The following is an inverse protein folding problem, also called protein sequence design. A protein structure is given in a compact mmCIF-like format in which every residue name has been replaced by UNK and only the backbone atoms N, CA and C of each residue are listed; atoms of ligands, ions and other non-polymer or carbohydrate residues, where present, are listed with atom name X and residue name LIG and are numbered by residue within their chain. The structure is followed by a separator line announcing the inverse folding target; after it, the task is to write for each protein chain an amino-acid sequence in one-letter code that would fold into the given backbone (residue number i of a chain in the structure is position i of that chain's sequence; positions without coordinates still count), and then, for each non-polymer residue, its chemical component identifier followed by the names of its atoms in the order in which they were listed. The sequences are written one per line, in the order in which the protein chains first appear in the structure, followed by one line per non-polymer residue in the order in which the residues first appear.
data_IF_139562918274
#
_entry.id   IF_139562918274
#
_cell.length_a   1.000
_cell.length_b   1.000
_cell.length_c   1.000
_cell.angle_alpha   90.00
_cell.angle_beta   90.00
_cell.angle_gamma   90.00
#
_symmetry.space_group_name_H-M   'P 1'
#
loop_
_entity.id
_entity.type
_entity.pdbx_description
1 polymer ?
#
# COMPACT_ATOMS: atom_id res chain seq x y z
N UNK A 1 15.36 -10.19 4.07
CA UNK A 1 16.90 -9.77 4.18
C UNK A 1 17.68 -10.75 3.58
N UNK A 2 18.16 -11.82 4.33
CA UNK A 2 18.74 -13.62 4.21
C UNK A 2 18.98 -13.21 2.52
N UNK A 3 17.72 -13.94 1.53
CA UNK A 3 17.60 -14.23 0.61
C UNK A 3 18.55 -13.08 -0.54
N UNK A 4 18.07 -11.97 -0.34
CA UNK A 4 18.77 -10.46 -1.12
C UNK A 4 20.44 -10.90 -0.36
N UNK A 5 20.97 -10.83 0.75
CA UNK A 5 22.51 -10.79 0.46
C UNK A 5 23.13 -12.32 -0.04
N UNK A 6 22.19 -12.98 0.43
CA UNK A 6 22.57 -14.22 -0.30
C UNK A 6 23.07 -14.37 -2.15
N UNK A 7 21.95 -13.72 -2.93
CA UNK A 7 21.91 -13.09 -4.11
C UNK A 7 22.82 -12.36 -4.46
N UNK A 8 23.55 -11.38 -3.75
CA UNK A 8 24.74 -10.68 -3.59
C UNK A 8 25.83 -11.45 -3.62
N UNK A 9 25.89 -12.44 -2.37
CA UNK A 9 27.29 -13.13 -2.11
C UNK A 9 27.49 -14.30 -3.65
N UNK A 10 25.98 -14.45 -4.37
CA UNK A 10 26.17 -15.49 -5.15
C UNK A 10 26.87 -14.75 -6.62
N UNK A 11 26.36 -13.66 -7.06
CA UNK A 11 26.95 -12.47 -7.92
C UNK A 11 28.20 -12.12 -7.79
N UNK A 12 28.65 -11.74 -6.61
CA UNK A 12 30.80 -11.75 -6.24
C UNK A 12 31.40 -12.95 -6.59
N UNK A 13 30.43 -13.86 -6.14
CA UNK A 13 31.68 -15.38 -6.54
C UNK A 13 31.41 -15.72 -8.12
N UNK A 14 30.55 -15.54 -8.61
CA UNK A 14 30.51 -15.67 -9.97
C UNK A 14 31.29 -15.43 -10.58
N UNK A 15 31.17 -14.07 -10.36
CA UNK A 15 32.15 -12.93 -11.25
C UNK A 15 33.96 -13.27 -11.43
N UNK A 16 34.27 -14.68 -11.86
CA UNK A 16 35.74 -15.17 -11.61
C UNK A 16 36.73 -14.17 -12.08
N UNK A 17 36.48 -13.20 -12.82
CA UNK A 17 38.02 -12.82 -13.53
C UNK A 17 38.38 -11.35 -12.84
N UNK A 18 38.07 -10.66 -11.42
CA UNK A 18 38.11 -9.40 -11.47
C UNK A 18 39.63 -9.58 -9.80
N UNK A 19 40.04 -8.65 -10.11
CA UNK A 19 41.11 -8.34 -8.40
C UNK A 19 40.02 -7.99 -7.15
N UNK A 20 38.75 -7.47 -7.36
CA UNK A 20 37.90 -6.98 -6.65
C UNK A 20 37.35 -8.11 -5.94
N UNK A 21 37.46 -9.40 -6.27
CA UNK A 21 36.60 -10.82 -5.86
C UNK A 21 36.59 -10.82 -4.69
N UNK A 22 37.74 -10.88 -4.09
CA UNK A 22 37.83 -10.94 -2.38
C UNK A 22 36.82 -10.35 -1.71
N UNK A 23 37.40 -9.10 -1.96
CA UNK A 23 36.63 -7.88 -0.95
C UNK A 23 35.00 -8.02 -1.43
N UNK A 24 34.46 -8.27 -2.71
CA UNK A 24 33.24 -8.43 -2.93
C UNK A 24 32.58 -9.30 -2.27
N UNK A 25 33.39 -10.84 -2.29
CA UNK A 25 32.89 -11.81 -1.23
C UNK A 25 32.97 -11.62 -0.18
N UNK A 26 33.83 -10.75 0.43
CA UNK A 26 33.99 -10.66 2.03
C UNK A 26 33.18 -10.14 2.23
N UNK A 27 32.80 -8.42 1.23
CA UNK A 27 31.07 -7.89 1.66
C UNK A 27 29.78 -8.64 1.70
N UNK A 28 29.74 -9.18 1.01
CA UNK A 28 28.64 -9.82 0.54
C UNK A 28 28.31 -11.27 1.62
N UNK A 29 29.58 -11.97 1.97
CA UNK A 29 29.26 -12.36 2.87
C UNK A 29 28.97 -12.20 4.37
N UNK A 30 29.56 -11.10 4.52
CA UNK A 30 29.84 -10.01 6.04
C UNK A 30 27.52 -9.81 6.29
N UNK A 31 27.72 -9.79 5.14
CA UNK A 31 25.90 -9.10 4.93
C UNK A 31 24.76 -10.14 5.08
N UNK A 32 25.30 -10.76 4.88
CA UNK A 32 24.48 -12.49 4.63
C UNK A 32 24.69 -12.99 6.22
N UNK A 33 26.06 -13.39 6.60
CA UNK A 33 25.93 -13.54 8.22
C UNK A 33 25.41 -12.77 9.15
N UNK A 34 25.60 -10.84 8.79
CA UNK A 34 24.77 -10.33 10.04
C UNK A 34 23.56 -10.49 9.46
N UNK A 35 22.94 -10.87 8.61
CA UNK A 35 21.60 -11.05 8.44
C UNK A 35 20.58 -12.24 9.00
N UNK A 36 21.69 -13.38 8.93
CA UNK A 36 21.31 -14.53 9.10
C UNK A 36 21.05 -14.60 11.12
N UNK A 37 22.12 -13.71 11.48
CA UNK A 37 22.01 -13.82 12.91
C UNK A 37 20.68 -12.78 12.94
N UNK A 38 20.96 -11.67 12.54
CA UNK A 38 19.77 -10.73 12.41
C UNK A 38 18.57 -11.65 12.89
N UNK A 39 18.11 -12.82 11.45
CA UNK A 39 16.67 -13.49 11.28
C UNK A 39 16.89 -14.58 13.25
N UNK A 40 18.06 -15.41 13.06
CA UNK A 40 17.77 -16.07 14.34
C UNK A 40 17.75 -15.41 15.67
N UNK A 41 18.47 -14.24 15.99
CA UNK A 41 17.96 -13.63 17.05
C UNK A 41 16.65 -13.36 17.25
N UNK A 42 15.51 -12.44 15.93
CA UNK A 42 14.33 -12.56 15.85
C UNK A 42 13.71 -13.82 15.81
N UNK A 43 13.97 -15.11 15.28
CA UNK A 43 13.29 -16.17 15.51
C UNK A 43 13.37 -16.59 17.51
N UNK A 44 14.45 -16.72 17.53
CA UNK A 44 14.63 -16.99 19.52
C UNK A 44 13.86 -16.37 19.99
N UNK A 45 14.01 -14.26 20.18
CA UNK A 45 12.85 -13.79 20.58
C UNK A 45 11.53 -13.79 20.40
N UNK A 46 11.46 -14.27 19.26
CA UNK A 46 10.30 -15.11 18.52
C UNK A 46 9.62 -15.80 19.72
N UNK A 47 9.87 -16.81 19.78
CA UNK A 47 10.03 -18.00 20.21
C UNK A 47 10.28 -18.15 22.10
N UNK A 48 9.97 -17.21 22.32
CA UNK A 48 10.47 -16.91 24.01
C UNK A 48 9.61 -15.73 24.68
N UNK A 49 8.78 -15.19 23.58
CA UNK A 49 8.16 -13.92 23.83
C UNK A 49 6.36 -13.62 23.24
N UNK A 50 6.39 -14.90 22.47
CA UNK A 50 5.18 -14.88 21.08
C UNK A 50 4.90 -16.58 21.41
N UNK A 51 3.30 -17.00 22.27
CA UNK A 51 3.33 -18.20 22.00
C UNK A 51 2.49 -18.79 20.70
N UNK A 52 1.99 -17.60 20.05
CA UNK A 52 1.42 -18.00 18.38
C UNK A 52 2.58 -18.42 17.42
N UNK A 53 2.07 -19.61 16.97
CA UNK A 53 2.97 -20.26 15.96
C UNK A 53 3.30 -19.26 14.67
N UNK A 54 4.04 -19.53 13.95
CA UNK A 54 4.06 -18.63 12.83
C UNK A 54 3.05 -18.72 11.74
N UNK A 55 2.31 -19.66 11.96
CA UNK A 55 1.11 -20.37 10.84
C UNK A 55 -0.63 -19.65 10.98
N UNK A 56 -0.21 -19.00 12.40
CA UNK A 56 -1.34 -18.67 12.96
C UNK A 56 -1.42 -16.97 13.41
N UNK A 57 -0.63 -16.57 13.30
CA UNK A 57 -0.31 -14.91 12.89
C UNK A 57 -1.22 -14.10 11.77
N UNK A 58 -1.51 -12.97 12.21
CA UNK A 58 -2.53 -12.30 11.47
C UNK A 58 -2.08 -11.53 10.02
N UNK A 59 -0.64 -11.83 10.08
CA UNK A 59 0.43 -11.07 9.01
C UNK A 59 0.61 -12.83 8.02
N UNK A 60 0.96 -13.24 8.51
CA UNK A 60 1.58 -14.80 7.62
C UNK A 60 0.16 -15.55 7.07
N UNK A 61 -0.51 -15.46 7.50
CA UNK A 61 -1.59 -16.31 6.83
C UNK A 61 -2.38 -15.68 5.87
N UNK A 62 -1.84 -14.27 5.68
CA UNK A 62 -2.12 -13.90 4.21
C UNK A 62 -1.29 -14.35 3.22
N UNK A 63 -0.19 -15.10 3.10
CA UNK A 63 0.73 -15.72 2.47
C UNK A 63 0.08 -16.89 1.74
N UNK A 64 -0.89 -17.01 0.55
CA UNK A 64 -0.77 -17.94 -0.54
C UNK A 64 0.08 -18.09 -1.43
N UNK A 65 0.48 -19.42 -1.78
CA UNK A 65 1.48 -19.99 -2.62
C UNK A 65 0.68 -20.31 -3.95
N UNK A 66 -0.76 -19.95 -4.06
CA UNK A 66 -1.72 -20.42 -5.60
C UNK A 66 -1.49 -19.65 -6.22
N UNK A 67 -0.95 -20.42 -7.89
CA UNK A 67 -0.57 -20.09 -9.33
C UNK A 67 -1.57 -18.70 -9.53
N UNK A 68 -2.70 -18.55 -9.12
CA UNK A 68 -4.24 -17.68 -9.40
C UNK A 68 -3.62 -16.63 -8.38
N UNK A 69 -2.97 -16.55 -7.27
CA UNK A 69 -2.91 -15.32 -6.53
C UNK A 69 -1.90 -14.84 -6.66
N UNK A 70 -0.82 -15.79 -7.44
CA UNK A 70 0.61 -14.92 -8.36
C UNK A 70 0.38 -14.35 -9.65
N UNK A 71 -0.54 -14.76 -10.32
CA UNK A 71 -1.01 -14.07 -11.44
C UNK A 71 -1.36 -12.97 -10.77
N UNK A 72 -2.39 -12.61 -10.23
CA UNK A 72 -3.30 -11.21 -9.71
C UNK A 72 -2.24 -10.34 -8.88
N UNK A 73 -1.38 -10.97 -8.22
CA UNK A 73 -0.30 -9.65 -7.61
C UNK A 73 0.97 -8.91 -8.77
N UNK A 74 0.93 -10.41 -9.65
CA UNK A 74 1.89 -9.95 -10.53
C UNK A 74 1.08 -8.49 -11.01
N UNK A 75 -0.01 -8.82 -11.74
CA UNK A 75 -0.81 -7.52 -12.34
C UNK A 75 -0.69 -6.80 -11.42
N UNK A 76 -1.58 -6.56 -9.93
CA UNK A 76 -0.83 -5.45 -9.19
C UNK A 76 0.14 -5.06 -8.98
N UNK A 77 1.23 -5.47 -8.98
CA UNK A 77 2.60 -5.35 -8.95
C UNK A 77 3.33 -4.57 -10.73
N UNK A 78 2.28 -4.70 -11.17
CA UNK A 78 2.50 -4.11 -12.48
C UNK A 78 2.17 -2.97 -12.47
N UNK A 79 0.87 -2.53 -11.92
CA UNK A 79 0.19 -1.35 -11.90
C UNK A 79 1.10 -0.59 -10.77
N UNK A 80 1.27 -0.55 -9.65
CA UNK A 80 1.82 0.28 -9.12
C UNK A 80 3.39 0.16 -9.68
N UNK A 81 4.32 -0.33 -10.95
CA UNK A 81 5.60 -0.12 -11.16
C UNK A 81 5.15 1.03 -12.14
N UNK A 82 4.40 0.35 -12.75
CA UNK A 82 3.92 1.40 -14.02
C UNK A 82 3.16 2.98 -13.50
N UNK A 83 2.64 2.62 -12.59
CA UNK A 83 2.08 4.28 -11.93
C UNK A 83 3.28 5.21 -11.82
N UNK A 84 4.26 4.22 -11.24
CA UNK A 84 4.96 5.40 -10.28
C UNK A 84 6.19 5.44 -10.97
N UNK A 85 7.05 4.56 -11.76
CA UNK A 85 8.21 4.46 -12.15
C UNK A 85 8.24 3.96 -13.73
N UNK A 86 6.95 4.48 -14.49
CA UNK A 86 7.05 4.48 -16.01
C UNK A 86 8.50 4.94 -16.49
N UNK A 87 8.49 6.51 -16.06
CA UNK A 87 9.39 7.45 -16.90
C UNK A 87 10.56 6.53 -16.39
N UNK A 88 11.27 5.41 -15.85
CA UNK A 88 12.83 4.74 -16.03
C UNK A 88 12.72 3.93 -17.31
N UNK A 89 11.77 3.74 -18.04
CA UNK A 89 11.81 2.61 -18.72
C UNK A 89 12.42 3.27 -20.25
N UNK A 90 12.17 4.69 -20.65
CA UNK A 90 12.93 5.46 -21.39
C UNK A 90 14.17 5.77 -21.15
N UNK A 91 14.53 5.46 -19.72
CA UNK A 91 16.09 6.48 -19.34
C UNK A 91 16.26 4.95 -19.38
N UNK A 92 16.45 3.78 -18.89
CA UNK A 92 17.14 2.57 -19.62
C UNK A 92 17.51 1.69 -20.83
N UNK A 93 17.26 2.79 -21.66
CA UNK A 93 17.38 2.65 -23.23
C UNK A 93 19.14 2.67 -23.21
N UNK A 94 19.35 4.03 -22.65
CA UNK A 94 20.89 4.65 -22.52
C UNK A 94 21.95 3.72 -21.60
N UNK A 95 21.90 3.07 -20.67
CA UNK A 95 22.47 1.90 -19.96
C UNK A 95 22.34 0.89 -20.44
N UNK A 96 21.38 0.40 -21.34
CA UNK A 96 21.01 -1.22 -22.37
C UNK A 96 22.24 -0.76 -23.62
N UNK A 97 22.09 0.30 -24.55
CA UNK A 97 23.26 0.56 -25.16
C UNK A 97 24.58 1.12 -24.68
N UNK A 98 24.86 1.43 -23.22
CA UNK A 98 25.97 1.25 -22.95
C UNK A 98 26.88 0.01 -22.74
N UNK A 99 25.72 -1.09 -22.32
CA UNK A 99 26.06 -2.31 -21.79
C UNK A 99 26.50 -3.05 -23.25
N UNK A 100 26.01 -2.86 -24.61
CA UNK A 100 26.08 -3.23 -25.68
C UNK A 100 27.58 -2.42 -26.32
N UNK A 101 27.52 -1.37 -25.78
CA UNK A 101 28.95 -0.82 -26.12
C UNK A 101 30.26 -1.13 -25.05
N UNK A 102 29.99 -1.58 -24.41
CA UNK A 102 30.67 -1.94 -22.85
C UNK A 102 31.44 -1.23 -22.40
N UNK A 103 30.94 0.11 -21.82
CA UNK A 103 30.89 1.28 -21.34
C UNK A 103 29.60 1.75 -19.87
N UNK A 104 28.89 0.20 -19.69
CA UNK A 104 28.04 0.94 -18.74
C UNK A 104 29.18 1.24 -17.54
N UNK A 105 28.59 2.62 -16.95
CA UNK A 105 29.08 3.11 -15.71
C UNK A 105 28.34 2.28 -14.08
N UNK A 106 29.45 2.10 -13.58
CA UNK A 106 28.85 1.17 -12.23
C UNK A 106 27.73 0.17 -12.11
N UNK A 107 28.21 -0.81 -13.36
CA UNK A 107 27.68 -2.63 -13.35
C UNK A 107 27.26 -2.91 -12.08
N UNK A 108 27.98 -2.87 -11.29
CA UNK A 108 27.99 -3.29 -9.60
C UNK A 108 26.68 -2.93 -8.88
N UNK A 109 26.75 -1.26 -8.98
CA UNK A 109 25.21 -0.99 -8.21
C UNK A 109 24.07 -1.14 -8.58
N UNK A 110 24.31 -1.14 -9.92
CA UNK A 110 23.00 -0.98 -11.18
C UNK A 110 22.47 -2.64 -10.95
N UNK A 111 23.59 -3.46 -11.16
CA UNK A 111 23.18 -5.29 -10.47
C UNK A 111 22.53 -5.30 -9.11
N UNK A 112 23.36 -4.91 -8.13
CA UNK A 112 22.89 -5.21 -6.50
C UNK A 112 21.27 -4.24 -6.49
N UNK A 113 21.18 -3.26 -6.98
CA UNK A 113 19.83 -2.60 -6.55
C UNK A 113 18.66 -3.32 -7.51
N UNK A 114 18.68 -3.93 -8.86
CA UNK A 114 18.19 -4.43 -9.24
C UNK A 114 17.59 -5.69 -8.56
N UNK A 115 19.07 -6.48 -7.94
CA UNK A 115 18.57 -7.97 -6.71
C UNK A 115 17.74 -6.92 -6.15
N UNK A 116 18.37 -5.98 -5.52
CA UNK A 116 16.94 -5.63 -4.18
C UNK A 116 15.74 -5.38 -4.62
N UNK A 117 15.62 -5.22 -5.75
CA UNK A 117 14.08 -4.30 -6.46
C UNK A 117 13.39 -5.50 -6.82
N UNK A 118 14.39 -6.59 -7.49
CA UNK A 118 13.47 -7.69 -7.79
C UNK A 118 13.07 -8.71 -6.64
N UNK A 119 13.93 -8.95 -5.66
CA UNK A 119 13.43 -9.62 -4.79
C UNK A 119 12.85 -9.19 -3.65
N UNK A 120 12.43 -7.92 -3.63
CA UNK A 120 11.45 -7.46 -2.63
C UNK A 120 9.80 -7.92 -3.22
N UNK A 121 10.00 -7.50 -4.87
CA UNK A 121 8.82 -7.85 -5.47
C UNK A 121 8.27 -9.54 -5.65
N UNK A 122 9.17 -10.22 -5.34
CA UNK A 122 9.17 -11.68 -5.20
C UNK A 122 8.90 -12.07 -3.77
N UNK A 123 9.34 -11.37 -2.56
CA UNK A 123 9.03 -11.56 -1.13
C UNK A 123 7.55 -11.41 -0.87
N UNK A 124 7.01 -10.15 -1.89
CA UNK A 124 5.40 -9.90 -1.79
C UNK A 124 4.52 -10.30 -2.17
N UNK A 125 5.10 -11.09 -3.09
CA UNK A 125 4.04 -11.26 -4.47
C UNK A 125 3.38 -12.44 -4.64
N UNK A 126 3.54 -13.70 -2.82
CA UNK A 126 2.71 -14.26 -1.98
C UNK A 126 1.76 -14.02 -0.92
N UNK A 127 1.94 -12.33 -0.85
CA UNK A 127 1.41 -11.44 -0.15
C UNK A 127 -0.15 -11.03 -0.61
N UNK A 128 -1.60 -11.22 0.01
CA UNK A 128 -2.44 -10.71 -0.30
C UNK A 128 -2.62 -9.23 -0.53
N UNK A 129 -1.93 -8.67 0.75
CA UNK A 129 -1.89 -7.03 0.93
C UNK A 129 -0.69 -6.39 -0.14
N UNK A 130 -1.29 -6.00 -1.13
CA UNK A 130 -0.24 -5.10 -1.95
C UNK A 130 -0.93 -3.84 -2.06
N UNK A 131 -0.41 -2.90 -1.05
CA UNK A 131 -0.42 -1.55 -1.19
C UNK A 131 0.59 -0.72 -1.64
N UNK A 132 0.11 0.40 -1.87
CA UNK A 132 1.22 1.50 -2.02
C UNK A 132 2.92 1.83 -0.71
N UNK A 133 2.26 1.17 0.44
CA UNK A 133 3.42 1.51 1.61
C UNK A 133 4.07 0.03 1.28
N UNK A 134 3.62 -0.93 1.11
CA UNK A 134 5.05 -1.73 0.36
C UNK A 134 5.60 -1.71 -0.80
N UNK A 135 5.35 -1.00 -1.59
CA UNK A 135 6.35 -0.24 -2.53
C UNK A 135 7.88 0.42 -2.06
N UNK A 136 8.00 0.30 -0.65
CA UNK A 136 9.21 1.38 0.08
C UNK A 136 10.34 0.82 -0.23
N UNK A 137 10.75 -0.67 -0.20
CA UNK A 137 11.52 -1.13 -0.47
C UNK A 137 12.03 -1.01 -1.91
N UNK A 138 11.15 -1.09 -2.87
CA UNK A 138 10.90 -1.06 -4.06
C UNK A 138 11.57 0.40 -4.65
N UNK A 139 10.74 1.41 -4.26
CA UNK A 139 11.08 2.47 -4.87
C UNK A 139 12.58 3.05 -4.28
N UNK A 140 13.11 2.57 -3.09
CA UNK A 140 14.57 2.76 -2.88
C UNK A 140 15.53 1.85 -4.01
N UNK A 141 15.18 0.76 -4.50
CA UNK A 141 16.31 0.13 -5.01
C UNK A 141 15.25 1.10 -6.60
N UNK A 142 14.73 1.38 -7.06
CA UNK A 142 14.20 1.78 -8.08
C UNK A 142 15.03 3.63 -8.35
N UNK A 143 14.72 4.14 -7.32
CA UNK A 143 15.70 5.36 -7.06
C UNK A 143 17.03 5.41 -7.01
N UNK A 144 17.91 4.45 -6.67
CA UNK A 144 19.16 4.08 -7.08
C UNK A 144 19.47 3.42 -8.42
N UNK A 145 18.47 3.04 -9.26
CA UNK A 145 18.47 2.83 -10.73
C UNK A 145 18.52 4.10 -11.63
N UNK A 146 17.54 4.91 -11.15
CA UNK A 146 17.20 6.21 -11.67
C UNK A 146 17.99 6.85 -11.85
N UNK A 147 18.91 7.16 -10.62
CA UNK A 147 20.13 7.82 -10.62
C UNK A 147 21.00 7.89 -11.09
N UNK A 148 21.17 6.07 -11.32
CA UNK A 148 22.53 5.84 -12.34
C UNK A 148 22.73 5.69 -13.69
N UNK A 149 21.03 5.63 -14.08
CA UNK A 149 21.14 5.70 -15.54
C UNK A 149 21.21 7.09 -15.99
N UNK A 150 20.53 8.08 -15.11
CA UNK A 150 20.07 9.58 -15.04
C UNK A 150 21.74 10.36 -15.83
N UNK A 151 22.89 9.52 -14.74
CA UNK A 151 24.08 10.07 -15.00
C UNK A 151 24.51 9.77 -16.15
N UNK A 152 24.08 8.35 -16.60
CA UNK A 152 24.82 7.66 -18.15
C UNK A 152 24.03 8.90 -19.29
N UNK A 153 23.23 9.12 -18.81
CA UNK A 153 22.51 9.71 -19.98
C UNK A 153 22.44 10.98 -20.21
N UNK A 154 23.13 12.12 -18.71
CA UNK A 154 23.56 13.17 -18.92
C UNK A 154 24.84 13.16 -19.45
N UNK A 155 25.86 11.97 -19.09
CA UNK A 155 27.34 11.93 -19.72
C UNK A 155 27.31 11.96 -21.32
N UNK A 156 26.49 10.76 -21.82
CA UNK A 156 26.47 11.33 -23.16
C UNK A 156 26.04 11.99 -24.27
N UNK A 157 25.23 13.07 -23.43
CA UNK A 157 24.78 13.95 -23.92
C UNK A 157 25.55 15.21 -23.77
N UNK A 158 26.98 15.15 -22.56
CA UNK A 158 28.12 16.04 -22.53
C UNK A 158 29.26 15.54 -23.68
N UNK A 159 28.98 14.38 -23.73
CA UNK A 159 29.83 13.49 -24.63
C UNK A 159 29.97 14.26 -26.25
N UNK A 160 28.66 14.40 -26.36
CA UNK A 160 27.72 14.35 -27.83
C UNK A 160 27.85 13.00 -28.29
N UNK A 161 27.65 12.22 -27.80
CA UNK A 161 27.49 10.80 -27.91
C UNK A 161 26.28 10.49 -28.06
N UNK A 162 25.71 10.15 -29.26
CA UNK A 162 24.05 9.80 -29.71
C UNK A 162 23.15 10.85 -28.59
N UNK A 163 23.89 12.08 -28.64
CA UNK A 163 23.18 12.70 -28.02
C UNK A 163 21.75 13.50 -27.95
N UNK A 164 21.64 13.08 -29.35
CA UNK A 164 19.79 12.82 -29.55
C UNK A 164 19.19 12.44 -28.55
N UNK A 165 19.20 10.42 -29.40
CA UNK A 165 18.64 9.46 -28.35
C UNK A 165 18.71 10.01 -26.78
N UNK A 166 19.98 10.48 -26.46
CA UNK A 166 19.97 10.83 -24.59
C UNK A 166 18.94 11.63 -24.59
N UNK A 167 18.78 12.70 -25.49
CA UNK A 167 17.88 13.84 -25.18
C UNK A 167 15.96 13.10 -25.24
N UNK A 168 16.25 12.69 -26.35
CA UNK A 168 14.93 11.95 -26.51
C UNK A 168 14.27 11.10 -25.50
N UNK A 169 15.14 10.11 -25.02
CA UNK A 169 15.32 9.32 -23.51
C UNK A 169 14.71 10.19 -22.56
N UNK A 170 15.49 11.36 -22.74
CA UNK A 170 14.91 12.34 -20.80
C UNK A 170 14.01 13.10 -21.22
N UNK A 171 13.78 13.38 -22.18
CA UNK A 171 12.57 14.14 -22.78
C UNK A 171 11.33 13.27 -22.62
N UNK A 172 11.26 12.10 -23.12
CA UNK A 172 10.18 10.94 -22.65
C UNK A 172 9.86 10.73 -20.93
N UNK A 173 11.52 10.37 -20.25
CA UNK A 173 10.89 10.60 -19.12
C UNK A 173 10.90 11.25 -18.19
N UNK A 174 10.83 12.78 -18.41
CA UNK A 174 10.29 13.46 -18.19
C UNK A 174 8.65 13.84 -18.01
N UNK A 175 7.85 13.36 -19.45
CA UNK A 175 6.41 13.07 -19.86
C UNK A 175 6.33 12.40 -18.94
N UNK A 176 6.65 11.09 -18.80
CA UNK A 176 5.95 10.07 -18.09
C UNK A 176 6.06 10.38 -16.70
N UNK A 177 7.10 11.41 -16.01
CA UNK A 177 7.07 11.43 -14.33
C UNK A 177 6.34 12.64 -14.10
N UNK A 178 6.21 13.49 -15.39
CA UNK A 178 4.95 14.69 -15.08
C UNK A 178 3.76 13.87 -14.75
N UNK A 179 3.53 12.23 -15.45
CA UNK A 179 1.97 12.08 -15.06
C UNK A 179 1.95 11.46 -13.80
N UNK A 180 2.93 10.95 -12.99
CA UNK A 180 2.92 10.96 -11.78
C UNK A 180 2.66 11.86 -10.80
N UNK A 181 2.58 13.27 -11.69
CA UNK A 181 2.47 14.13 -10.12
C UNK A 181 0.80 14.69 -9.58
N UNK A 182 0.09 14.13 -11.46
CA UNK A 182 -1.62 14.35 -10.56
C UNK A 182 -2.13 13.15 -9.35
N UNK A 183 -1.31 11.93 -9.88
CA UNK A 183 -1.53 10.85 -9.06
C UNK A 183 -1.39 10.94 -7.20
N UNK A 184 -0.08 11.16 -7.01
CA UNK A 184 0.43 11.89 -5.87
C UNK A 184 -0.27 12.93 -5.30
N UNK A 185 -0.88 13.91 -5.93
CA UNK A 185 -1.58 14.67 -5.63
C UNK A 185 -2.96 14.30 -4.95
N UNK A 186 -3.30 13.47 -5.82
CA UNK A 186 -4.84 13.18 -5.15
C UNK A 186 -4.67 12.14 -3.96
N UNK A 187 -3.51 10.80 -4.89
CA UNK A 187 -3.55 10.50 -3.49
C UNK A 187 -2.67 11.11 -1.72
N UNK A 188 -2.21 12.65 -1.69
CA UNK A 188 -2.25 13.27 -0.15
C UNK A 188 -3.13 14.04 -0.23
N UNK A 189 -4.36 14.20 -1.39
CA UNK A 189 -5.72 14.94 -0.69
C UNK A 189 -6.35 13.56 -0.37
N UNK A 190 -5.98 12.14 -0.72
CA UNK A 190 -7.17 11.16 -0.45
C UNK A 190 -6.51 11.24 1.23
N UNK A 191 -5.17 10.90 1.19
CA UNK A 191 -4.67 10.91 2.54
C UNK A 191 -5.67 11.96 3.99
N UNK A 192 -5.13 12.84 3.32
CA UNK A 192 -6.12 13.97 4.26
C UNK A 192 -7.14 13.84 4.53
N UNK A 193 -7.87 13.59 3.85
CA UNK A 193 -9.38 13.50 3.84
C UNK A 193 -9.64 12.43 4.72
N UNK A 194 -9.26 11.09 4.56
CA UNK A 194 -9.54 10.17 5.61
C UNK A 194 -9.48 10.23 6.75
N UNK A 195 -7.97 10.70 7.07
CA UNK A 195 -7.41 11.18 7.93
C UNK A 195 -8.25 12.39 8.74
N UNK A 196 -8.67 13.18 8.31
CA UNK A 196 -9.66 14.55 8.73
C UNK A 196 -10.95 14.05 9.08
N UNK A 197 -11.83 13.17 8.26
CA UNK A 197 -12.91 12.18 8.73
C UNK A 197 -12.95 11.86 9.68
N UNK A 198 -12.31 10.98 10.29
CA UNK A 198 -11.50 9.69 11.10
C UNK A 198 -10.96 10.69 12.55
N UNK A 199 -10.82 12.11 12.38
CA UNK A 199 -10.49 12.56 13.62
C UNK A 199 -11.92 13.18 13.75
N UNK A 200 -12.70 14.21 12.98
CA UNK A 200 -13.63 14.67 13.40
C UNK A 200 -14.67 13.21 13.76
N UNK A 201 -14.77 12.29 13.29
CA UNK A 201 -15.57 10.99 13.88
C UNK A 201 -15.11 11.04 15.58
N UNK A 202 -14.00 10.73 15.81
CA UNK A 202 -13.32 10.22 16.97
C UNK A 202 -13.81 11.45 18.07
N UNK A 203 -13.55 13.16 17.31
CA UNK A 203 -14.01 14.34 18.33
C UNK A 203 -15.29 14.01 18.38
N UNK A 204 -16.34 13.49 17.71
CA UNK A 204 -17.74 13.45 18.26
C UNK A 204 -18.06 12.46 19.22
N UNK A 205 -17.37 11.12 18.97
CA UNK A 205 -17.73 10.08 19.66
C UNK A 205 -17.19 10.08 21.46
N UNK A 206 -16.03 11.61 21.38
CA UNK A 206 -15.78 11.44 22.44
C UNK A 206 -16.85 12.75 23.49
N UNK A 207 -17.24 13.32 22.16
CA UNK A 207 -18.14 14.30 23.12
C UNK A 207 -19.13 13.90 23.56
N UNK A 208 -19.83 12.42 23.03
CA UNK A 208 -21.17 12.13 23.32
C UNK A 208 -20.66 10.55 24.23
N UNK A 209 -19.71 10.20 24.67
CA UNK A 209 -19.28 9.17 25.30
C UNK A 209 -19.85 8.76 26.74
N UNK A 210 -20.18 9.82 27.36
CA UNK A 210 -20.91 10.31 29.00
C UNK A 210 -22.75 9.89 28.68
N UNK A 211 -22.97 10.16 27.56
CA UNK A 211 -24.62 9.44 27.14
C UNK A 211 -24.55 8.19 26.43
N UNK A 212 -23.94 7.73 25.94
CA UNK A 212 -23.49 7.04 24.77
C UNK A 212 -22.13 5.73 25.08
N UNK A 213 -22.24 5.27 26.40
CA UNK A 213 -20.67 4.28 26.43
C UNK A 213 -20.45 3.59 25.42
N UNK A 214 -21.64 2.95 24.68
CA UNK A 214 -21.41 2.34 23.82
C UNK A 214 -21.52 2.16 22.46
N UNK A 215 -20.54 2.09 21.71
CA UNK A 215 -20.11 2.46 20.15
C UNK A 215 -19.65 1.58 19.46
N UNK A 216 -20.59 1.11 18.61
CA UNK A 216 -20.89 0.40 17.32
C UNK A 216 -20.03 0.83 16.23
N UNK A 217 -19.27 0.38 15.59
CA UNK A 217 -18.80 0.43 14.51
C UNK A 217 -19.40 0.07 12.97
N UNK A 218 -19.99 0.22 11.82
CA UNK A 218 -20.67 -0.60 10.89
C UNK A 218 -19.60 -0.79 9.93
N UNK A 219 -18.50 -1.76 10.56
CA UNK A 219 -17.28 -2.48 9.86
C UNK A 219 -17.55 -4.01 10.65
N UNK A 220 -18.51 -4.72 9.57
CA UNK A 220 -18.83 -6.56 10.54
C UNK A 220 -17.71 -7.02 10.61
N UNK A 221 -16.30 -7.19 10.60
CA UNK A 221 -15.37 -7.53 10.65
C UNK A 221 -14.21 -6.88 11.51
N UNK A 222 -13.84 -6.97 12.45
CA UNK A 222 -12.81 -7.05 13.25
C UNK A 222 -11.65 -6.24 12.46
N UNK A 223 -11.19 -5.05 12.56
CA UNK A 223 -10.01 -4.62 11.57
C UNK A 223 -9.39 -3.34 12.20
N UNK A 224 -8.17 -2.84 11.74
CA UNK A 224 -7.33 -2.20 12.39
C UNK A 224 -8.27 -0.57 12.91
N UNK A 225 -9.51 -0.71 12.13
CA UNK A 225 -10.38 0.95 12.71
C UNK A 225 -10.94 0.42 13.64
N UNK A 226 -11.70 -0.45 13.67
CA UNK A 226 -12.26 -1.09 15.15
C UNK A 226 -11.31 -0.93 16.37
N UNK A 227 -10.03 -1.25 16.22
CA UNK A 227 -9.31 -1.75 17.21
C UNK A 227 -8.50 -0.08 17.48
N UNK A 228 -8.26 1.08 16.65
CA UNK A 228 -8.03 2.19 16.40
C UNK A 228 -9.01 2.77 17.39
N UNK A 229 -10.27 2.88 17.32
CA UNK A 229 -11.34 3.50 17.87
C UNK A 229 -11.56 2.87 19.30
N UNK A 230 -11.36 2.19 19.78
CA UNK A 230 -11.05 1.29 20.77
C UNK A 230 -10.26 1.90 21.43
N UNK A 231 -8.94 1.55 21.06
CA UNK A 231 -7.25 2.06 21.69
C UNK A 231 -7.45 3.77 22.32
N UNK A 232 -8.33 4.52 21.32
CA UNK A 232 -8.11 5.53 21.00
C UNK A 232 -9.21 6.17 22.54
N UNK A 233 -10.57 5.34 22.62
CA UNK A 233 -11.30 6.18 23.33
C UNK A 233 -11.13 5.37 24.78
N UNK A 234 -10.59 3.98 24.79
CA UNK A 234 -10.24 3.55 26.45
C UNK A 234 -8.87 3.96 26.62
N UNK A 235 -7.99 3.54 26.21
CA UNK A 235 -6.32 3.56 26.27
C UNK A 235 -6.09 4.97 26.80
N UNK A 236 -5.98 5.84 25.56
CA UNK A 236 -5.57 7.48 25.61
C UNK A 236 -6.91 8.71 26.44
N UNK A 237 -7.99 8.17 26.39
CA UNK A 237 -8.73 8.88 26.78
C UNK A 237 -9.57 8.53 27.95
N UNK A 238 -8.99 7.08 28.42
CA UNK A 238 -9.10 6.63 29.49
C UNK A 238 -10.66 5.98 30.23
N UNK A 239 -11.51 6.55 29.27
CA UNK A 239 -12.74 6.11 29.37
C UNK A 239 -13.29 4.55 28.96
N UNK A 240 -12.56 4.00 30.64
CA UNK A 240 -13.00 2.77 30.79
C UNK A 240 -14.37 1.98 30.42
N UNK A 241 -15.17 2.95 30.64
CA UNK A 241 -16.51 3.18 30.64
C UNK A 241 -17.29 2.48 28.89
N UNK A 242 -16.18 3.15 28.45
CA UNK A 242 -16.75 2.45 26.61
C UNK A 242 -16.70 1.86 25.76
N UNK A 243 -17.68 0.99 25.36
CA UNK A 243 -17.12 -0.37 24.37
C UNK A 243 -17.48 -0.10 23.11
N UNK A 244 -16.64 -0.49 22.71
CA UNK A 244 -16.53 -0.45 21.05
C UNK A 244 -16.33 -1.80 20.29
N UNK A 245 -17.20 -2.22 19.58
CA UNK A 245 -17.93 -3.23 18.92
C UNK A 245 -18.11 -3.12 17.54
N UNK A 246 -18.45 -4.13 17.05
CA UNK A 246 -18.09 -4.36 15.49
C UNK A 246 -19.80 -4.76 14.64
N UNK A 247 -20.88 -3.81 14.31
CA UNK A 247 -21.69 -4.38 13.57
C UNK A 247 -22.37 -5.55 13.45
N UNK A 248 -22.88 -6.26 13.83
CA UNK A 248 -23.49 -7.62 13.51
C UNK A 248 -25.13 -7.15 13.70
N UNK A 249 -25.93 -7.23 12.49
CA UNK A 249 -26.75 -7.01 12.04
C UNK A 249 -28.05 -8.33 12.35
N UNK A 250 -27.15 -9.58 12.76
CA UNK A 250 -27.83 -10.80 13.64
C UNK A 250 -28.27 -10.65 15.05
N UNK A 251 -27.33 -9.22 15.81
CA UNK A 251 -27.06 -9.67 17.59
C UNK A 251 -28.49 -8.39 17.67
N UNK A 252 -29.00 -9.23 18.66
CA UNK A 252 -30.18 -8.74 19.11
C UNK A 252 -30.01 -7.66 20.06
N UNK A 253 -30.98 -6.77 20.06
CA UNK A 253 -30.38 -5.33 20.71
C UNK A 253 -30.27 -4.98 22.27
N UNK A 254 -29.15 -4.83 22.51
CA UNK A 254 -28.76 -4.53 23.65
C UNK A 254 -29.06 -3.39 24.29
N UNK A 255 -29.40 -3.65 25.91
CA UNK A 255 -29.70 -2.63 26.51
C UNK A 255 -29.41 -0.95 26.72
N UNK A 256 -29.89 0.02 26.54
CA UNK A 256 -29.06 1.25 26.88
C UNK A 256 -28.59 2.06 25.43
N UNK A 257 -28.51 3.17 25.34
CA UNK A 257 -28.93 4.16 24.36
C UNK A 257 -27.20 3.95 24.00
N UNK A 258 -26.97 3.79 22.55
CA UNK A 258 -26.01 3.61 21.76
C UNK A 258 -26.11 4.34 20.40
N UNK A 259 -24.31 4.61 19.90
CA UNK A 259 -23.72 5.56 18.99
C UNK A 259 -23.36 4.20 17.69
N UNK A 260 -23.70 4.08 16.51
CA UNK A 260 -23.35 3.99 15.45
C UNK A 260 -22.42 4.47 14.57
N UNK A 261 -21.61 4.09 14.23
CA UNK A 261 -20.55 5.05 13.41
C UNK A 261 -20.56 4.07 11.96
N UNK A 262 -21.01 4.89 11.15
CA UNK A 262 -20.78 4.16 9.97
C UNK A 262 -19.73 4.86 9.02
N UNK A 263 -18.72 4.16 8.09
CA UNK A 263 -18.13 4.93 7.39
C UNK A 263 -19.00 4.84 5.92
N UNK A 264 -18.87 5.72 5.40
CA UNK A 264 -18.68 6.07 3.75
C UNK A 264 -18.11 6.33 2.80
N UNK A 265 -18.23 5.80 1.56
CA UNK A 265 -16.75 5.98 0.81
C UNK A 265 -17.57 5.90 -0.45
N UNK A 266 -16.97 6.71 -1.42
CA UNK A 266 -17.63 6.69 -2.62
C UNK A 266 -16.39 7.13 -4.13
N UNK A 267 -16.29 6.53 -5.00
CA UNK A 267 -15.14 6.84 -6.27
C UNK A 267 -13.64 5.94 -5.82
N UNK A 268 -13.54 4.96 -5.00
CA UNK A 268 -12.56 4.74 -4.57
C UNK A 268 -11.54 4.04 -5.55
N UNK A 269 -10.11 5.06 -5.73
CA UNK A 269 -9.10 4.46 -6.46
C UNK A 269 -8.67 3.20 -6.13
N UNK A 270 -7.98 2.72 -7.29
CA UNK A 270 -7.51 0.79 -6.95
C UNK A 270 -6.10 1.00 -7.06
N UNK A 271 -5.48 1.85 -7.08
CA UNK A 271 -4.03 2.16 -6.84
C UNK A 271 -3.79 3.10 -6.36
N UNK A 272 -4.61 3.43 -5.25
CA UNK A 272 -4.16 4.79 -3.97
C UNK A 272 -3.41 3.95 -2.61
N UNK A 273 -3.36 5.13 -1.87
CA UNK A 273 -2.95 4.81 -0.65
C UNK A 273 -4.00 4.13 0.15
N UNK A 274 -3.29 3.32 1.00
CA UNK A 274 -4.09 2.30 1.62
C UNK A 274 -5.51 2.85 2.74
N UNK A 275 -6.31 2.48 2.72
CA UNK A 275 -7.29 2.68 3.44
C UNK A 275 -7.92 1.74 4.24
N UNK A 276 -8.70 1.52 5.14
CA UNK A 276 -9.18 0.43 6.27
C UNK A 276 -10.49 -0.02 5.97
N UNK A 277 -11.13 0.71 5.00
CA UNK A 277 -12.44 1.03 4.41
C UNK A 277 -12.32 0.76 3.05
N UNK A 278 -12.91 -0.21 2.57
CA UNK A 278 -12.92 -0.43 0.88
C UNK A 278 -14.66 -0.29 0.49
N UNK A 279 -14.69 0.25 -0.70
CA UNK A 279 -15.97 0.90 -1.47
C UNK A 279 -17.10 -0.33 -1.72
N UNK A 280 -16.52 -1.21 -2.08
CA UNK A 280 -17.44 -2.49 -2.44
C UNK A 280 -18.22 -3.20 -1.07
N UNK A 281 -17.43 -3.33 -0.31
CA UNK A 281 -17.99 -4.12 1.01
C UNK A 281 -18.68 -3.05 2.25
N UNK A 282 -18.39 -2.02 1.83
CA UNK A 282 -18.70 -0.60 2.93
C UNK A 282 -20.09 -0.45 2.49
N UNK A 283 -20.93 -0.68 0.74
CA UNK A 283 -21.74 -0.47 0.43
C UNK A 283 -22.77 -1.53 0.64
N UNK A 284 -22.01 -2.47 0.76
CA UNK A 284 -23.19 -4.11 1.07
C UNK A 284 -23.37 -4.03 2.69
N UNK A 285 -22.64 -3.48 3.52
CA UNK A 285 -22.18 -3.35 5.10
C UNK A 285 -23.61 -2.05 5.37
N UNK A 286 -23.80 -0.67 4.19
CA UNK A 286 -24.30 0.07 4.92
C UNK A 286 -25.66 -0.37 4.52
N UNK A 287 -26.04 -0.91 3.33
CA UNK A 287 -27.22 -1.39 3.27
C UNK A 287 -27.96 -2.36 4.73
N UNK A 288 -27.44 -3.21 5.05
CA UNK A 288 -27.62 -4.29 6.10
C UNK A 288 -28.04 -3.35 7.13
N UNK A 289 -27.14 -2.19 7.35
CA UNK A 289 -27.48 -0.61 8.78
C UNK A 289 -28.75 -0.01 8.06
N UNK A 290 -28.64 -0.03 6.99
CA UNK A 290 -29.96 1.37 6.20
C UNK A 290 -31.65 0.22 6.97
N UNK A 291 -31.39 -1.05 6.62
CA UNK A 291 -32.18 -2.06 6.78
C UNK A 291 -32.85 -2.59 8.12
N UNK A 292 -31.55 -2.69 9.32
CA UNK A 292 -31.90 -2.51 10.24
C UNK A 292 -32.11 -1.58 10.91
N UNK A 293 -32.16 -0.37 11.05
CA UNK A 293 -32.19 1.07 11.20
C UNK A 293 -33.63 1.27 11.15
N UNK A 294 -34.31 0.71 9.49
CA UNK A 294 -35.57 1.33 9.09
C UNK A 294 -36.51 2.67 9.50
N UNK A 295 -36.89 3.22 9.88
CA UNK A 295 -37.79 4.51 10.00
C UNK A 295 -36.81 5.46 11.35
N UNK A 296 -35.41 4.57 11.65
CA UNK A 296 -34.50 5.63 12.48
C UNK A 296 -33.30 5.97 11.77
N UNK A 297 -33.39 5.96 10.58
CA UNK A 297 -32.11 6.14 9.50
C UNK A 297 -31.78 7.35 9.39
N UNK A 298 -31.80 8.23 10.15
CA UNK A 298 -31.54 9.43 10.32
C UNK A 298 -30.28 10.05 11.28
N UNK A 299 -29.35 10.13 10.32
CA UNK A 299 -28.17 10.21 11.34
C UNK A 299 -27.80 11.53 12.22
N UNK A 300 -27.30 11.34 13.12
CA UNK A 300 -26.80 12.91 14.60
C UNK A 300 -25.97 13.64 13.99
N UNK A 301 -24.60 13.27 13.24
CA UNK A 301 -23.80 13.76 12.92
C UNK A 301 -23.69 13.04 11.73
N UNK A 302 -23.29 14.04 10.61
CA UNK A 302 -22.49 13.45 9.28
C UNK A 302 -21.12 14.80 8.96
N UNK A 303 -19.68 13.50 8.87
CA UNK A 303 -18.94 14.57 8.60
C UNK A 303 -18.34 13.83 7.10
N UNK A 304 -18.33 14.51 5.74
CA UNK A 304 -17.80 13.97 4.94
C UNK A 304 -16.93 15.15 3.80
N UNK A 305 -15.76 14.70 3.75
CA UNK A 305 -14.59 15.20 2.83
C UNK A 305 -14.78 14.63 1.11
N UNK A 306 -15.20 15.63 0.53
CA UNK A 306 -14.73 15.36 -0.50
C UNK A 306 -14.04 16.20 -1.68
N UNK A 307 -13.29 15.61 -2.86
CA UNK A 307 -12.33 16.12 -3.71
C UNK A 307 -12.74 15.78 -5.46
N UNK A 308 -12.33 16.63 -6.00
CA UNK A 308 -12.20 16.58 -7.29
C UNK A 308 -10.92 15.27 -7.48
N UNK A 309 -10.59 13.85 -8.15
CA UNK A 309 -9.44 13.43 -8.39
C UNK A 309 -8.99 13.99 -9.46
N UNK A 310 -7.79 13.45 -9.81
CA UNK A 310 -6.97 14.10 -10.78
C UNK A 310 -5.63 12.57 -11.15
N UNK A 311 -6.61 11.65 -11.82
CA UNK A 311 -5.50 10.36 -11.55
C UNK A 311 -5.33 10.27 -13.19
N UNK A 312 -4.45 9.57 -13.56
CA UNK A 312 -3.84 9.79 -14.96
C UNK A 312 -3.33 7.63 -14.77
N UNK A 313 -4.48 7.19 -15.01
CA UNK A 313 -4.15 5.55 -15.33
C UNK A 313 -3.21 4.93 -16.60
N UNK A 314 -2.28 5.28 -16.56
CA UNK A 314 -1.10 4.81 -17.27
C UNK A 314 -1.05 2.87 -17.33
N UNK A 315 -1.13 2.61 -15.72
CA UNK A 315 -1.74 0.86 -15.83
C UNK A 315 -2.50 0.41 -16.88
N UNK A 316 -3.61 1.50 -16.69
CA UNK A 316 -4.52 1.01 -17.67
C UNK A 316 -4.05 0.25 -19.19
N UNK A 317 -3.25 0.92 -19.85
CA UNK A 317 -2.43 0.60 -21.09
C UNK A 317 -2.12 -1.29 -21.17
N UNK A 318 -1.49 -1.80 -19.72
CA UNK A 318 -1.50 -3.30 -19.67
C UNK A 318 -2.95 -3.91 -19.60
N UNK A 319 -4.36 -3.72 -19.48
CA UNK A 319 -5.56 -4.14 -19.45
C UNK A 319 -6.05 -5.11 -20.31
N UNK A 320 -5.34 -4.89 -21.34
CA UNK A 320 -6.06 -5.15 -22.98
C UNK A 320 -5.52 -6.53 -22.90
N UNK A 321 -4.45 -6.62 -22.33
CA UNK A 321 -3.30 -7.74 -22.32
C UNK A 321 -4.44 -9.09 -21.19
N UNK A 322 -4.73 -8.30 -19.93
CA UNK A 322 -5.64 -9.21 -18.70
C UNK A 322 -6.51 -8.88 -18.65
N UNK A 323 -7.59 -8.92 -19.41
CA UNK A 323 -8.83 -8.40 -18.83
C UNK A 323 -9.56 -9.05 -17.29
N UNK A 324 -10.02 -8.34 -16.83
CA UNK A 324 -10.94 -8.92 -15.69
C UNK A 324 -10.02 -9.48 -15.16
N UNK A 325 -8.85 -8.93 -14.49
CA UNK A 325 -7.93 -9.77 -13.33
C UNK A 325 -7.62 -8.59 -12.85
N UNK A 326 -7.56 -8.71 -11.35
CA UNK A 326 -7.06 -7.38 -10.24
C UNK A 326 -7.58 -6.31 -10.38
N UNK A 327 -7.24 -5.12 -10.49
CA UNK A 327 -7.33 -3.87 -10.94
C UNK A 327 -7.76 -3.82 -12.44
N UNK A 328 -7.78 -4.54 -13.13
CA UNK A 328 -8.29 -4.63 -14.72
C UNK A 328 -9.13 -4.87 -14.45
N UNK A 329 -10.06 -5.68 -13.56
CA UNK A 329 -10.87 -6.02 -13.64
C UNK A 329 -12.73 -4.65 -13.56
N UNK A 330 -12.12 -4.00 -13.02
CA UNK A 330 -12.88 -3.07 -12.92
C UNK A 330 -12.76 -1.77 -14.21
N UNK A 331 -13.88 -1.85 -14.75
CA UNK A 331 -14.29 -0.30 -15.73
C UNK A 331 -13.64 1.02 -14.88
N UNK A 332 -12.96 1.82 -14.99
CA UNK A 332 -12.51 3.17 -15.03
C UNK A 332 -12.25 3.93 -16.36
N UNK A 333 -11.89 5.07 -16.19
CA UNK A 333 -11.59 5.77 -17.03
C UNK A 333 -10.30 5.94 -16.96
N UNK A 334 -9.50 6.30 -18.21
CA UNK A 334 -7.91 6.25 -18.45
C UNK A 334 -7.63 7.81 -17.39
N UNK A 335 -8.52 9.10 -17.45
CA UNK A 335 -8.53 10.07 -16.92
C UNK A 335 -9.62 10.05 -15.81
N UNK A 336 -8.89 9.67 -14.53
CA UNK A 336 -10.02 9.77 -13.76
C UNK A 336 -10.39 11.75 -12.83
N UNK A 337 -11.27 11.58 -12.98
CA UNK A 337 -11.86 13.20 -12.74
C UNK A 337 -12.87 13.23 -11.51
N UNK A 338 -13.28 11.91 -11.10
CA UNK A 338 -14.84 12.14 -10.17
C UNK A 338 -14.47 11.96 -9.34
N UNK A 339 -15.43 12.64 -8.34
CA UNK A 339 -15.14 13.19 -6.92
C UNK A 339 -14.85 11.90 -6.46
N UNK A 340 -14.07 11.72 -5.74
CA UNK A 340 -13.67 11.23 -4.49
C UNK A 340 -14.26 11.70 -2.95
N UNK A 341 -15.03 11.24 -2.47
CA UNK A 341 -15.88 11.31 -0.94
C UNK A 341 -15.99 10.15 -0.29
N UNK A 342 -15.11 10.35 1.32
CA UNK A 342 -15.40 10.09 2.43
C UNK A 342 -15.30 10.41 3.80
N UNK A 343 -16.18 9.22 4.31
CA UNK A 343 -16.52 10.04 5.91
C UNK A 343 -17.47 9.36 6.61
N UNK A 344 -17.85 9.77 7.57
CA UNK A 344 -18.78 9.17 8.64
C UNK A 344 -19.80 9.72 8.88
N UNK A 345 -20.97 8.54 9.00
CA UNK A 345 -22.65 8.58 9.77
C UNK A 345 -22.60 8.39 11.06
N UNK A 346 -23.17 8.82 11.97
CA UNK A 346 -22.98 8.34 13.18
C UNK A 346 -24.80 8.67 13.50
N UNK A 347 -25.61 7.07 13.77
CA UNK A 347 -26.43 7.16 14.28
C UNK A 347 -26.96 7.08 15.97
N UNK A 348 -27.65 7.25 16.37
CA UNK A 348 -28.58 6.68 17.75
C UNK A 348 -29.62 6.08 17.59
N UNK A 349 -29.16 4.78 18.80
CA UNK A 349 -30.12 3.81 18.91
C UNK A 349 -30.35 4.48 20.29
N UNK A 350 -31.91 4.70 20.47
CA UNK A 350 -32.52 4.91 22.30
C UNK A 350 -32.53 3.74 22.35
N UNK A 351 -32.02 3.02 23.58
CA UNK A 351 -32.46 1.94 24.02
C UNK A 351 -33.73 2.10 24.61
N UNK A 352 -34.51 0.98 24.98
CA UNK A 352 -35.94 0.74 25.10
C UNK A 352 -36.29 0.80 26.68
N UNK A 353 -37.29 2.23 26.13
CA UNK A 353 -37.63 2.65 28.08
C UNK A 353 -38.16 1.49 28.65
N UNK A 354 -38.33 0.26 28.73
CA UNK A 354 -39.04 -0.39 29.50
C UNK A 354 -38.23 -1.91 29.52
N UNK A 355 -37.55 -2.04 30.74
CA UNK A 355 -37.68 -3.21 31.78
C UNK A 355 -38.73 -3.02 32.92
#
# INVERSE_FOLDING_TARGET
MVPISAAWLLVALARARREDRRAEATRGGALLLASSIAALTYLALRSQFLDVSLSEGSYTNNLELSLARLVDSTVRWSGWLVRDFAWLAPLLWVPFLDLMDQRLRHPRLLVGAAIWTVAWIVIYLPWEFTIEYYMLPVAIGVGLIGGIVLVSTVSRIREKRRAAFAWMSLGLASMLWLTTLPNNYSNARQQFAVDTSNARMLEYLLMQVDDFPDVIVNIQYENEYVYEVRTFLQDVEDLERSTVTVFDPEQESADGPRLIASPYIQNQPLLAVRMGVVENTQIEWNQSLAEALGSQAEPVFEWEESFGLVLIDLPRLLCAALPGRGYCAAERPFIDTREFSYGWKIYELPGDPGG
#
